data_IF_433764680857
#
_entry.id   IF_433764680857
#
_cell.length_a   1.000
_cell.length_b   1.000
_cell.length_c   1.000
_cell.angle_alpha   90.00
_cell.angle_beta   90.00
_cell.angle_gamma   90.00
#
_symmetry.space_group_name_H-M   'P 1'
#
loop_
_entity.id
_entity.type
_entity.pdbx_description
1 polymer ?
#
# COMPACT_ATOMS: atom_id res chain seq x y z
N UNK A 1 -51.35 0.70 0.35
CA UNK A 1 -50.79 1.19 -0.20
C UNK A 1 -49.83 2.02 0.53
N UNK A 2 -49.92 2.08 1.84
CA UNK A 2 -48.54 2.59 2.64
C UNK A 2 -47.60 1.61 2.67
N UNK A 3 -47.46 0.22 2.55
CA UNK A 3 -46.85 -0.47 3.24
C UNK A 3 -45.70 -0.95 2.24
N UNK A 4 -46.17 -0.32 0.55
CA UNK A 4 -45.10 -0.55 -0.57
C UNK A 4 -43.96 0.32 -0.64
N UNK A 5 -44.18 1.16 -0.19
CA UNK A 5 -43.57 2.75 0.15
C UNK A 5 -42.60 2.53 1.09
N UNK A 6 -43.23 1.65 2.50
CA UNK A 6 -42.29 1.75 3.76
C UNK A 6 -41.45 0.61 3.44
N UNK A 7 -41.73 -0.67 2.48
CA UNK A 7 -40.84 -1.85 2.32
C UNK A 7 -39.67 -0.94 1.36
N UNK A 8 -39.87 -0.15 0.46
CA UNK A 8 -38.95 1.00 -0.27
C UNK A 8 -37.98 1.39 0.36
N UNK A 9 -38.92 2.31 1.32
CA UNK A 9 -38.22 2.74 2.44
C UNK A 9 -36.98 1.71 2.87
N UNK A 10 -37.20 0.86 3.52
CA UNK A 10 -36.68 -0.06 4.36
C UNK A 10 -35.44 -0.85 3.76
N UNK A 11 -35.77 -0.95 2.28
CA UNK A 11 -34.43 -1.49 1.70
C UNK A 11 -33.72 -0.63 0.91
N UNK A 12 -34.19 0.59 0.84
CA UNK A 12 -33.44 1.76 0.63
C UNK A 12 -32.28 2.44 2.02
N UNK A 13 -33.00 1.91 3.17
CA UNK A 13 -31.96 2.04 4.34
C UNK A 13 -30.67 1.08 4.49
N UNK A 14 -31.59 0.15 4.24
CA UNK A 14 -30.65 -0.99 4.45
C UNK A 14 -29.39 -0.95 3.02
N UNK A 15 -29.73 -0.97 2.17
CA UNK A 15 -28.63 -0.59 0.97
C UNK A 15 -27.79 0.22 1.16
N UNK A 16 -27.96 1.32 1.95
CA UNK A 16 -27.14 2.57 2.28
C UNK A 16 -26.03 2.20 3.44
N UNK A 17 -26.59 0.88 4.56
CA UNK A 17 -26.10 0.44 5.46
C UNK A 17 -25.36 -0.09 4.66
N UNK A 18 -25.35 -0.85 3.97
CA UNK A 18 -24.07 -1.89 3.44
C UNK A 18 -23.43 -0.90 2.29
N UNK A 19 -23.87 0.08 1.64
CA UNK A 19 -22.73 1.27 1.19
C UNK A 19 -21.67 1.70 2.17
N UNK A 20 -22.02 2.00 3.40
CA UNK A 20 -21.48 2.31 4.29
C UNK A 20 -20.53 1.50 5.19
N UNK A 21 -20.92 0.36 5.41
CA UNK A 21 -19.74 -0.88 5.41
C UNK A 21 -19.05 -0.88 4.65
N UNK A 22 -19.30 -0.86 3.34
CA UNK A 22 -17.86 -1.30 2.00
C UNK A 22 -17.14 -0.21 2.05
N UNK A 23 -17.38 1.19 2.08
CA UNK A 23 -16.81 2.46 2.02
C UNK A 23 -16.21 2.37 3.33
N UNK A 24 -16.46 1.89 4.90
CA UNK A 24 -15.67 1.39 5.46
C UNK A 24 -14.67 0.99 5.51
N UNK A 25 -14.77 -0.48 4.92
CA UNK A 25 -13.87 -1.43 4.18
C UNK A 25 -12.78 -1.06 3.80
N UNK A 26 -12.85 -0.53 2.35
CA UNK A 26 -12.53 -0.02 1.49
C UNK A 26 -11.17 1.08 2.42
N UNK A 27 -11.69 1.93 2.83
CA UNK A 27 -11.09 3.13 3.46
C UNK A 27 -10.29 2.41 4.37
N UNK A 28 -10.36 1.39 4.92
CA UNK A 28 -9.38 0.65 5.73
C UNK A 28 -8.62 0.22 5.04
N UNK A 29 -8.79 -0.76 4.31
CA UNK A 29 -7.87 -1.57 2.97
C UNK A 29 -6.58 -0.54 2.55
N UNK A 30 -7.54 0.61 1.76
CA UNK A 30 -6.31 1.60 1.20
C UNK A 30 -5.62 1.95 2.51
N UNK A 31 -6.00 2.14 3.30
CA UNK A 31 -5.11 2.54 4.14
C UNK A 31 -3.94 1.53 5.01
N UNK A 32 -4.41 0.62 4.84
CA UNK A 32 -3.37 -0.58 4.92
C UNK A 32 -2.28 -1.20 4.13
N UNK A 33 -3.23 -0.61 2.60
CA UNK A 33 -1.87 -0.99 1.38
C UNK A 33 -1.16 0.41 1.09
N UNK A 34 -1.87 1.21 1.40
CA UNK A 34 -0.77 2.90 1.86
C UNK A 34 0.26 2.63 2.43
N UNK A 35 0.31 2.29 3.72
CA UNK A 35 1.31 1.34 4.83
C UNK A 35 2.14 0.71 4.25
N UNK A 36 1.35 -0.11 3.51
CA UNK A 36 2.46 -1.66 2.94
C UNK A 36 3.50 -0.99 1.58
N UNK A 37 3.04 0.11 0.74
CA UNK A 37 3.32 0.92 0.18
C UNK A 37 4.92 1.23 0.04
N UNK A 38 4.60 2.19 1.78
CA UNK A 38 5.56 3.13 2.39
C UNK A 38 6.49 1.98 2.86
N UNK A 39 6.05 0.60 3.44
CA UNK A 39 7.66 0.04 4.04
C UNK A 39 8.36 -0.61 2.67
N UNK A 40 7.35 -1.12 1.68
CA UNK A 40 8.50 -1.66 0.51
C UNK A 40 9.31 -0.58 0.00
N UNK A 41 8.87 1.05 -0.19
CA UNK A 41 9.27 1.76 -0.81
C UNK A 41 10.56 2.22 -0.33
N UNK A 42 10.48 1.90 1.66
CA UNK A 42 11.30 2.08 2.39
C UNK A 42 12.61 0.95 2.48
N UNK A 43 12.29 -0.45 2.24
CA UNK A 43 12.81 -1.27 2.06
C UNK A 43 13.50 -1.48 0.51
N UNK A 44 13.17 -0.76 -0.35
CA UNK A 44 14.12 -1.06 -1.46
C UNK A 44 14.75 0.22 -1.44
N UNK A 45 14.62 1.59 -1.19
CA UNK A 45 15.50 2.47 -0.66
C UNK A 45 16.76 1.92 -0.24
N UNK A 46 16.23 1.30 0.88
CA UNK A 46 17.57 0.77 2.03
C UNK A 46 18.62 -0.40 0.93
N UNK A 47 17.51 -1.56 0.77
CA UNK A 47 18.65 -2.13 -0.35
C UNK A 47 19.55 -1.44 -1.17
N UNK A 48 18.79 -0.72 -2.17
CA UNK A 48 19.52 0.05 -3.08
C UNK A 48 20.61 0.83 -2.69
N UNK A 49 20.71 1.29 -1.40
CA UNK A 49 21.55 2.04 -1.19
C UNK A 49 22.58 1.25 -0.71
N UNK A 50 22.25 -0.23 0.21
CA UNK A 50 23.22 -1.07 0.03
C UNK A 50 23.99 -1.69 -0.58
N UNK A 51 23.57 -1.97 -2.17
CA UNK A 51 23.93 -2.35 -3.15
C UNK A 51 24.71 -0.78 -3.99
N UNK A 52 24.13 0.07 -4.01
CA UNK A 52 25.49 0.84 -3.68
C UNK A 52 26.84 1.46 -3.51
N UNK A 53 26.64 0.76 -2.13
CA UNK A 53 27.42 0.88 -1.04
C UNK A 53 28.92 -0.11 -1.62
N UNK A 54 28.09 -1.59 -1.53
CA UNK A 54 28.98 -2.76 -2.07
C UNK A 54 29.49 -2.63 -3.69
N UNK A 55 28.57 -1.85 -4.35
CA UNK A 55 29.50 -1.71 -5.91
C UNK A 55 30.41 -0.65 -5.81
N UNK A 56 30.58 0.46 -4.78
CA UNK A 56 31.47 1.78 -4.70
C UNK A 56 32.47 0.82 -4.03
N UNK A 57 32.58 -0.15 -2.86
CA UNK A 57 33.58 -0.81 -2.44
C UNK A 57 34.26 -1.64 -3.19
N UNK A 58 33.67 -2.47 -4.17
CA UNK A 58 33.63 -3.11 -4.78
C UNK A 58 34.92 -2.42 -5.86
N UNK A 59 34.57 -1.65 -6.79
CA UNK A 59 34.99 -0.16 -7.79
C UNK A 59 36.62 -0.02 -7.01
N UNK A 60 36.15 0.05 -5.60
CA UNK A 60 37.72 0.97 -4.65
C UNK A 60 38.71 -0.37 -4.35
N UNK A 61 38.32 -1.65 -4.33
CA UNK A 61 39.04 -2.85 -4.59
C UNK A 61 39.75 -2.86 -5.69
N UNK A 62 38.77 -2.62 -7.30
CA UNK A 62 39.87 -2.42 -8.18
C UNK A 62 40.82 -1.69 -8.33
N UNK A 63 40.45 -0.51 -7.62
CA UNK A 63 41.15 0.53 -8.21
C UNK A 63 42.96 0.75 -6.84
N UNK A 64 42.64 -0.18 -6.39
CA UNK A 64 43.50 -0.19 -5.10
C UNK A 64 44.62 -1.55 -5.94
N UNK A 65 43.96 -2.60 -6.87
CA UNK A 65 44.62 -3.51 -7.56
C UNK A 65 45.94 -3.43 -7.67
N UNK A 66 47.16 -3.82 -7.39
CA UNK A 66 48.22 -3.46 -8.00
C UNK A 66 48.31 -3.62 -9.68
N UNK A 67 48.37 -2.89 -10.51
CA UNK A 67 48.84 -3.57 -11.79
C UNK A 67 50.23 -4.01 -12.11
N UNK A 68 50.09 -5.29 -12.61
CA UNK A 68 51.02 -5.83 -13.22
C UNK A 68 51.78 -5.51 -14.60
#
# INVERSE_FOLDING_TARGET
MGDGIVERLTELEEAVKRAAEAIGRLREENAQLRREMRRLGDERRQVLSQVDMILKDIGKLDLDRPQE
#
